data_IF_498218843938
#
_entry.id   IF_498218843938
#
_cell.length_a   1.000
_cell.length_b   1.000
_cell.length_c   1.000
_cell.angle_alpha   90.00
_cell.angle_beta   90.00
_cell.angle_gamma   90.00
#
_symmetry.space_group_name_H-M   'P 1'
#
loop_
_entity.id
_entity.type
_entity.pdbx_description
1 polymer ?
#
# COMPACT_ATOMS: atom_id res chain seq x y z
N UNK A 1 29.52 -7.33 2.78
CA UNK A 1 28.02 -8.02 2.75
C UNK A 1 27.19 -7.15 1.68
N UNK A 2 26.87 -5.88 2.02
CA UNK A 2 25.97 -4.75 1.65
C UNK A 2 25.84 -4.39 0.07
N UNK A 3 27.88 -4.51 -0.89
CA UNK A 3 27.37 -4.38 -2.06
C UNK A 3 27.05 -5.53 -2.83
N UNK A 4 26.88 -6.90 -1.90
CA UNK A 4 26.90 -8.14 -2.44
C UNK A 4 25.23 -8.38 -3.07
N UNK A 5 24.77 -7.35 -1.85
CA UNK A 5 23.43 -7.95 -1.50
C UNK A 5 22.34 -6.53 -2.29
N UNK A 6 22.84 -5.58 -2.16
CA UNK A 6 22.66 -4.41 -3.31
C UNK A 6 22.58 -5.30 -4.93
N UNK A 7 23.58 -5.75 -5.49
CA UNK A 7 23.53 -6.52 -6.48
C UNK A 7 22.91 -7.36 -6.94
N UNK A 8 22.45 -8.20 -6.09
CA UNK A 8 21.72 -9.42 -6.11
C UNK A 8 20.29 -9.15 -6.56
N UNK A 9 19.88 -7.86 -5.24
CA UNK A 9 18.52 -7.48 -5.85
C UNK A 9 18.63 -6.47 -7.38
N UNK A 10 19.42 -6.12 -7.15
CA UNK A 10 18.96 -5.03 -8.56
C UNK A 10 19.05 -6.23 -9.74
N UNK A 11 19.69 -7.15 -9.63
CA UNK A 11 19.97 -8.33 -10.63
C UNK A 11 18.15 -9.04 -10.86
N UNK A 12 17.75 -9.08 -9.46
CA UNK A 12 16.45 -10.10 -9.61
C UNK A 12 15.32 -9.09 -10.16
N UNK A 13 14.93 -7.95 -9.53
CA UNK A 13 14.46 -6.83 -10.01
C UNK A 13 14.60 -6.54 -11.69
N UNK A 14 15.76 -6.77 -12.22
CA UNK A 14 15.94 -6.35 -13.58
C UNK A 14 15.61 -7.74 -14.24
N UNK A 15 15.29 -8.74 -13.73
CA UNK A 15 15.09 -10.29 -14.11
C UNK A 15 13.32 -10.20 -14.03
N UNK A 16 12.69 -9.86 -13.24
CA UNK A 16 11.51 -9.18 -13.16
C UNK A 16 10.83 -8.53 -14.32
N UNK A 17 11.35 -7.55 -14.35
CA UNK A 17 11.24 -6.57 -15.02
C UNK A 17 11.04 -6.95 -16.75
N UNK A 18 12.03 -7.83 -17.15
CA UNK A 18 12.14 -8.81 -18.17
C UNK A 18 10.91 -9.38 -18.58
N UNK A 19 10.57 -10.53 -17.58
CA UNK A 19 9.92 -11.22 -17.44
C UNK A 19 8.04 -10.88 -17.51
N UNK A 20 8.04 -9.72 -17.22
CA UNK A 20 6.61 -9.19 -17.26
C UNK A 20 6.38 -8.84 -18.42
N UNK A 21 7.40 -7.50 -18.72
CA UNK A 21 7.73 -7.15 -20.60
C UNK A 21 7.43 -8.21 -21.46
N UNK A 22 8.36 -9.41 -21.32
CA UNK A 22 7.89 -10.44 -22.40
C UNK A 22 6.22 -11.28 -22.04
N UNK A 23 5.85 -11.43 -20.88
CA UNK A 23 4.66 -11.85 -21.08
C UNK A 23 3.37 -11.07 -21.05
N UNK A 24 3.29 -9.60 -20.91
CA UNK A 24 2.91 -8.85 -21.40
C UNK A 24 3.28 -7.35 -22.00
N UNK A 25 3.43 -7.19 -23.04
CA UNK A 25 4.04 -6.34 -23.68
C UNK A 25 3.29 -5.00 -23.86
N UNK A 26 2.13 -4.75 -23.72
CA UNK A 26 1.29 -3.63 -23.56
C UNK A 26 1.10 -3.49 -22.12
N UNK A 27 0.67 -4.31 -21.28
CA UNK A 27 0.38 -4.08 -20.02
C UNK A 27 1.74 -3.74 -18.97
N UNK A 28 2.86 -4.81 -19.57
CA UNK A 28 4.16 -4.95 -18.84
C UNK A 28 4.40 -3.61 -17.96
N UNK A 29 5.15 -2.46 -18.90
CA UNK A 29 5.69 -1.61 -18.80
C UNK A 29 5.09 -0.95 -17.70
N UNK A 30 3.89 -0.55 -17.59
CA UNK A 30 3.27 0.25 -16.91
C UNK A 30 3.22 -0.02 -15.28
N UNK A 31 3.54 -1.57 -15.07
CA UNK A 31 3.21 -2.64 -13.94
C UNK A 31 4.51 -2.26 -13.56
N UNK A 32 5.80 -2.08 -14.50
CA UNK A 32 7.11 -2.14 -14.17
C UNK A 32 7.29 -0.44 -13.67
N UNK A 33 6.45 0.33 -14.19
CA UNK A 33 6.63 2.56 -14.06
C UNK A 33 6.44 2.18 -12.59
N UNK A 34 5.31 1.67 -12.58
CA UNK A 34 4.51 1.63 -11.00
C UNK A 34 5.37 1.30 -9.58
N UNK A 35 6.50 0.29 -9.50
CA UNK A 35 7.49 0.06 -8.79
C UNK A 35 8.17 1.20 -8.60
N UNK A 36 8.44 1.80 -9.47
CA UNK A 36 9.55 3.20 -9.64
C UNK A 36 8.38 4.27 -8.54
N UNK A 37 7.76 4.95 -8.88
CA UNK A 37 6.20 5.65 -8.02
C UNK A 37 6.40 5.51 -6.68
N UNK A 38 6.28 3.86 -6.41
CA UNK A 38 5.72 2.96 -5.45
C UNK A 38 7.12 3.90 -4.29
N UNK A 39 8.50 3.64 -4.68
CA UNK A 39 10.14 3.72 -4.19
C UNK A 39 10.47 5.34 -3.97
N UNK A 40 9.81 6.10 -5.00
CA UNK A 40 9.86 7.51 -5.10
C UNK A 40 8.38 7.83 -3.80
N UNK A 41 7.42 7.58 -3.83
CA UNK A 41 6.44 7.39 -2.19
C UNK A 41 6.92 7.81 -1.57
N UNK A 42 7.78 6.25 -1.20
CA UNK A 42 8.46 5.73 0.39
C UNK A 42 8.97 6.89 0.93
N UNK A 43 10.18 7.10 -0.34
CA UNK A 43 11.35 8.80 0.18
C UNK A 43 10.87 9.85 0.07
N UNK A 44 9.58 10.42 -0.40
CA UNK A 44 8.99 11.44 -0.04
C UNK A 44 8.16 11.47 1.24
N UNK A 45 7.86 10.38 1.43
CA UNK A 45 6.73 10.42 2.70
C UNK A 45 7.73 10.78 4.00
N UNK A 46 8.89 9.80 3.77
CA UNK A 46 9.64 9.39 5.04
C UNK A 46 9.81 11.24 5.35
N UNK A 47 10.45 12.28 4.11
CA UNK A 47 11.14 13.40 4.46
C UNK A 47 10.02 13.97 5.07
N UNK A 48 9.27 14.09 4.62
CA UNK A 48 7.88 15.16 4.89
C UNK A 48 6.68 14.88 6.30
N UNK A 49 6.67 13.81 6.72
CA UNK A 49 5.85 13.42 7.76
C UNK A 49 5.40 14.15 8.71
N UNK A 50 6.55 15.45 9.24
CA UNK A 50 6.54 16.04 10.20
C UNK A 50 5.90 17.30 9.74
N UNK A 51 5.59 17.70 7.97
CA UNK A 51 4.57 19.23 7.63
C UNK A 51 2.92 18.90 7.18
N UNK A 52 2.87 17.53 7.51
CA UNK A 52 1.54 17.19 7.18
C UNK A 52 0.69 17.91 8.26
N UNK A 53 -0.40 18.88 7.93
CA UNK A 53 -1.34 19.30 8.96
C UNK A 53 -2.98 18.98 8.82
N UNK A 54 -3.37 18.15 7.80
CA UNK A 54 -4.55 17.09 7.07
C UNK A 54 -4.37 15.85 7.35
N UNK A 55 -5.24 14.81 7.27
CA UNK A 55 -4.99 13.02 7.12
C UNK A 55 -5.04 13.40 5.63
N UNK A 56 -5.77 13.72 4.65
CA UNK A 56 -6.06 13.91 3.23
C UNK A 56 -4.78 14.59 2.46
N UNK A 57 -3.92 15.53 3.42
CA UNK A 57 -2.09 15.69 2.54
C UNK A 57 -1.38 14.77 3.00
N UNK A 58 -1.63 14.08 3.77
CA UNK A 58 -0.81 12.68 4.42
C UNK A 58 -1.34 11.71 3.25
N UNK A 59 -2.66 11.42 3.08
CA UNK A 59 -2.84 10.21 2.33
C UNK A 59 -2.36 10.29 1.19
N UNK A 60 -2.45 11.72 0.02
CA UNK A 60 -1.43 11.48 -1.39
C UNK A 60 -0.34 11.49 -1.21
N UNK A 61 0.01 11.06 -0.32
CA UNK A 61 1.96 10.60 -0.19
C UNK A 61 2.00 9.48 0.35
N UNK A 62 0.85 8.80 1.14
CA UNK A 62 0.83 7.38 1.92
C UNK A 62 0.23 6.69 1.02
N UNK A 63 -0.86 6.95 0.14
CA UNK A 63 -1.46 5.86 -1.28
C UNK A 63 -0.08 5.37 -2.44
N UNK A 64 0.68 6.30 -2.67
CA UNK A 64 1.47 5.57 -3.49
C UNK A 64 2.84 4.95 -2.39
N UNK A 65 2.88 5.15 -1.27
CA UNK A 65 3.89 4.57 -0.24
C UNK A 65 3.45 3.55 -0.03
N UNK A 66 2.09 2.93 0.61
CA UNK A 66 1.51 1.76 0.61
C UNK A 66 1.27 1.32 -0.70
N UNK A 67 1.99 0.95 -1.88
CA UNK A 67 2.13 0.21 -3.15
C UNK A 67 0.91 0.38 -3.32
N UNK A 68 0.14 1.49 -3.37
CA UNK A 68 -2.02 1.11 -3.77
C UNK A 68 -1.61 0.81 -5.44
N UNK A 69 -0.95 1.73 -6.15
CA UNK A 69 -0.78 2.03 -7.56
C UNK A 69 -0.06 0.75 -8.21
N UNK A 70 0.72 -0.36 -7.33
CA UNK A 70 1.73 -1.47 -7.79
C UNK A 70 0.91 -2.40 -7.72
N UNK A 71 -0.24 -2.68 -6.59
CA UNK A 71 -1.52 -3.65 -6.37
C UNK A 71 -2.70 -3.26 -7.55
N UNK A 72 -2.68 -2.31 -8.54
CA UNK A 72 -3.46 -1.64 -9.09
C UNK A 72 -3.07 -2.69 -10.40
N UNK A 73 -1.99 -1.94 -11.02
CA UNK A 73 -1.47 -2.51 -11.76
C UNK A 73 -1.18 -3.64 -12.17
N UNK A 74 -0.90 -4.80 -11.00
CA UNK A 74 -0.48 -5.96 -10.57
C UNK A 74 -2.08 -6.93 -11.07
N UNK A 75 -3.51 -6.03 -10.86
CA UNK A 75 -4.74 -6.58 -11.54
C UNK A 75 -4.63 -6.63 -12.33
N UNK A 76 -4.28 -5.33 -13.11
CA UNK A 76 -4.88 -5.10 -14.37
C UNK A 76 -4.29 -6.03 -15.55
N UNK A 77 -2.65 -6.42 -15.35
CA UNK A 77 -1.65 -7.09 -15.72
C UNK A 77 -2.87 -8.57 -15.38
N UNK A 78 -2.75 -8.93 -14.22
CA UNK A 78 -3.54 -10.47 -13.77
C UNK A 78 -4.43 -10.78 -14.28
N UNK A 79 -5.53 -9.58 -14.68
CA UNK A 79 -7.33 -9.59 -15.10
C UNK A 79 -6.93 -9.76 -16.70
N UNK A 80 -6.38 -9.48 -17.50
CA UNK A 80 -6.36 -8.90 -18.91
C UNK A 80 -7.54 -7.48 -19.02
N UNK A 81 -7.89 -6.91 -18.25
CA UNK A 81 -8.88 -5.67 -18.16
C UNK A 81 -8.15 -5.34 -19.60
N UNK A 82 -9.13 -4.70 -20.41
CA UNK A 82 -8.95 -3.78 -21.30
C UNK A 82 -9.36 -2.67 -20.52
N UNK A 83 -8.71 -1.19 -19.65
CA UNK A 83 -9.27 -0.22 -19.39
C UNK A 83 -8.24 0.77 -19.92
N UNK A 84 -8.61 1.96 -20.44
CA UNK A 84 -7.52 2.91 -20.73
C UNK A 84 -7.42 3.98 -19.80
N UNK A 85 -6.57 4.76 -19.76
CA UNK A 85 -5.49 5.78 -18.14
C UNK A 85 -6.74 6.55 -18.16
N UNK A 86 -7.44 6.86 -19.27
CA UNK A 86 -8.77 8.01 -19.70
C UNK A 86 -9.87 7.52 -18.61
N UNK A 87 -9.82 6.16 -19.08
CA UNK A 87 -11.64 5.86 -18.23
C UNK A 87 -10.95 5.58 -16.61
N UNK A 88 -9.76 5.38 -16.43
CA UNK A 88 -9.25 4.79 -14.71
C UNK A 88 -9.32 6.22 -14.12
N UNK A 89 -8.90 7.53 -14.91
CA UNK A 89 -8.49 8.58 -14.57
C UNK A 89 -10.28 9.32 -13.61
N UNK A 90 -11.46 9.02 -15.07
CA UNK A 90 -12.67 9.66 -15.29
C UNK A 90 -12.85 9.37 -13.83
N UNK A 91 -12.45 7.87 -13.10
CA UNK A 91 -13.02 7.22 -11.53
C UNK A 91 -12.06 7.85 -10.65
N UNK A 92 -11.19 8.58 -10.49
CA UNK A 92 -9.93 8.45 -9.53
C UNK A 92 -10.51 9.24 -8.51
N UNK A 93 -11.39 10.60 -8.71
CA UNK A 93 -12.25 11.23 -7.97
C UNK A 93 -13.92 10.16 -7.20
N UNK A 94 -14.53 9.59 -7.78
CA UNK A 94 -14.50 8.65 -6.95
C UNK A 94 -14.35 7.41 -6.27
N UNK A 95 -12.87 6.87 -6.23
CA UNK A 95 -12.53 5.97 -5.30
C UNK A 95 -11.16 6.97 -4.48
N UNK A 96 -11.15 7.69 -4.71
CA UNK A 96 -10.03 8.88 -3.49
C UNK A 96 -10.92 8.49 -1.88
N UNK A 97 -12.21 8.49 -1.54
CA UNK A 97 -12.21 7.68 -0.03
C UNK A 97 -12.28 6.99 0.17
N UNK A 98 -12.13 5.90 -0.84
CA UNK A 98 -11.66 4.19 -0.83
C UNK A 98 -10.24 3.89 -0.34
N UNK A 99 -8.88 4.92 -1.24
CA UNK A 99 -7.79 4.77 -0.92
C UNK A 99 -7.67 5.49 0.72
N UNK A 100 -8.24 6.60 0.21
CA UNK A 100 -8.35 7.19 1.99
C UNK A 100 -8.22 6.03 3.12
N UNK A 101 -9.63 5.44 2.77
CA UNK A 101 -10.20 4.28 3.94
C UNK A 101 -8.82 3.07 4.05
N UNK A 102 -8.33 2.62 2.71
CA UNK A 102 -7.26 1.64 2.42
C UNK A 102 -6.40 1.81 3.40
N UNK A 103 -5.62 3.76 3.10
CA UNK A 103 -4.36 3.83 4.14
C UNK A 103 -4.55 4.23 5.55
N UNK A 104 -5.92 4.64 6.23
CA UNK A 104 -6.33 4.62 7.57
C UNK A 104 -6.42 3.27 7.85
N UNK A 105 -7.26 2.14 7.54
CA UNK A 105 -7.15 0.80 7.68
C UNK A 105 -5.83 0.12 7.58
N UNK A 106 -5.18 0.29 7.01
CA UNK A 106 -3.57 -0.24 7.23
C UNK A 106 -2.83 0.24 8.21
N UNK A 107 -2.76 1.47 8.25
CA UNK A 107 -2.16 2.41 9.65
C UNK A 107 -2.94 1.97 11.07
N UNK A 108 -4.27 1.92 11.40
CA UNK A 108 -4.86 0.95 12.50
C UNK A 108 -4.70 -0.39 12.58
N UNK A 109 -4.28 -1.10 11.72
CA UNK A 109 -3.74 -2.90 11.90
C UNK A 109 -2.31 -2.73 11.71
N UNK A 110 -1.79 -1.87 11.34
CA UNK A 110 0.02 -1.93 11.40
C UNK A 110 0.52 -1.52 12.70
N UNK A 111 -0.14 -0.65 13.29
CA UNK A 111 -0.03 0.11 14.16
C UNK A 111 0.89 -0.74 15.54
N UNK A 112 0.66 -1.75 15.93
CA UNK A 112 1.03 -2.47 17.23
C UNK A 112 2.45 -3.25 16.30
N UNK A 113 2.72 -3.46 15.24
CA UNK A 113 3.55 -4.12 14.82
C UNK A 113 4.62 -2.97 14.55
N UNK A 114 4.18 -1.67 14.13
CA UNK A 114 5.00 -0.76 13.61
C UNK A 114 5.65 -0.30 14.86
N UNK A 115 4.92 0.39 16.04
CA UNK A 115 5.39 1.02 17.69
C UNK A 115 6.16 0.26 17.89
N UNK A 116 6.19 -1.31 17.98
CA UNK A 116 6.83 -2.27 18.25
C UNK A 116 8.62 -2.26 17.52
N UNK A 117 8.49 -2.19 16.30
CA UNK A 117 9.68 -2.06 15.43
C UNK A 117 10.23 -0.34 16.04
N UNK A 118 9.43 0.47 15.64
CA UNK A 118 10.26 1.80 16.35
C UNK A 118 10.48 1.73 17.77
N UNK A 119 9.88 1.20 18.59
CA UNK A 119 10.49 1.13 19.99
C UNK A 119 12.45 -0.11 20.00
N UNK A 120 12.22 -0.49 19.25
CA UNK A 120 13.46 -1.34 19.00
C UNK A 120 14.18 -0.78 18.24
N UNK A 121 14.13 -0.45 17.29
CA UNK A 121 15.19 0.49 16.23
C UNK A 121 15.33 2.09 16.58
N UNK A 122 14.50 2.39 16.97
CA UNK A 122 14.37 3.61 16.68
C UNK A 122 14.15 4.45 15.58
N UNK A 123 13.67 3.77 14.53
CA UNK A 123 12.92 4.57 12.99
C UNK A 123 12.01 5.11 13.33
N UNK A 124 12.02 6.31 12.58
CA UNK A 124 10.44 7.36 12.38
C UNK A 124 9.37 6.46 12.32
N UNK A 125 8.17 6.49 13.22
CA UNK A 125 6.76 5.74 13.01
C UNK A 125 6.00 6.79 12.04
N UNK A 126 5.63 6.26 11.00
CA UNK A 126 4.71 7.12 10.12
C UNK A 126 3.85 6.45 10.07
N UNK A 127 2.55 7.02 10.43
CA UNK A 127 1.27 6.57 10.75
C UNK A 127 0.27 7.61 11.31
N UNK A 128 -0.90 7.42 10.75
CA UNK A 128 -1.89 8.71 10.79
C UNK A 128 -2.58 8.49 12.21
N UNK A 129 -2.14 7.72 12.93
CA UNK A 129 -2.12 7.74 15.01
C UNK A 129 -1.34 8.66 15.20
N UNK A 130 -0.15 8.68 14.72
CA UNK A 130 0.81 9.81 15.18
C UNK A 130 0.33 11.20 15.49
N UNK A 131 -0.27 11.31 13.67
CA UNK A 131 -0.43 12.61 13.27
C UNK A 131 -1.96 13.12 14.27
N UNK A 132 -2.62 12.03 13.98
CA UNK A 132 -4.02 12.69 15.59
C UNK A 132 -3.75 12.77 16.68
N UNK A 133 -2.32 12.15 17.19
CA UNK A 133 -2.13 12.79 18.54
C UNK A 133 -1.10 13.89 18.48
N UNK A 134 -0.81 13.71 18.07
CA UNK A 134 0.64 15.28 17.58
C UNK A 134 -0.41 16.76 17.03
N UNK A 135 -1.54 16.61 16.24
CA UNK A 135 -2.66 17.93 16.16
C UNK A 135 -3.58 17.75 17.36
N UNK A 136 -3.86 17.00 17.68
CA UNK A 136 -5.23 17.10 18.52
C UNK A 136 -5.01 16.59 20.35
N UNK A 137 -3.62 16.59 20.44
CA UNK A 137 -3.60 15.85 21.73
C UNK A 137 -3.81 14.30 22.43
N UNK A 138 -4.37 13.88 21.31
CA UNK A 138 -5.22 12.63 21.78
C UNK A 138 -3.85 11.86 22.06
N UNK A 139 -4.81 10.65 23.43
CA UNK A 139 -4.26 9.24 23.56
C UNK A 139 -4.35 8.22 22.31
N UNK A 140 -3.39 7.30 22.00
CA UNK A 140 -3.51 6.68 21.69
C UNK A 140 -4.74 5.74 21.11
N UNK A 141 -5.61 5.35 21.79
CA UNK A 141 -7.23 4.65 21.81
C UNK A 141 -7.90 5.95 21.40
N UNK A 142 -8.11 7.42 21.48
CA UNK A 142 -8.45 8.24 20.93
C UNK A 142 -8.31 8.45 19.32
N UNK A 143 -7.17 8.23 19.12
CA UNK A 143 -6.63 8.58 17.87
C UNK A 143 -7.16 7.32 16.96
N UNK A 144 -7.11 5.77 17.66
CA UNK A 144 -7.41 4.66 17.30
C UNK A 144 -9.07 5.06 16.86
N UNK A 145 -9.41 5.24 17.28
CA UNK A 145 -10.78 5.36 17.44
C UNK A 145 -11.53 6.39 16.67
N UNK A 146 -10.85 7.80 16.48
CA UNK A 146 -10.49 8.92 15.55
C UNK A 146 -10.48 8.41 14.10
N UNK A 147 -9.38 7.56 13.91
CA UNK A 147 -9.56 7.04 12.86
C UNK A 147 -10.20 6.06 12.00
N UNK A 148 -10.92 5.25 12.99
CA UNK A 148 -11.81 3.96 12.63
C UNK A 148 -12.79 4.91 11.81
N UNK A 149 -13.38 5.64 13.40
CA UNK A 149 -14.78 6.65 12.31
C UNK A 149 -14.77 7.34 11.10
N UNK A 150 -12.91 8.21 10.93
CA UNK A 150 -12.76 8.44 9.48
C UNK A 150 -12.94 7.48 8.39
N UNK A 151 -12.37 6.33 8.51
CA UNK A 151 -12.26 5.06 7.79
C UNK A 151 -13.76 4.85 7.65
N UNK A 152 -14.50 4.89 8.53
CA UNK A 152 -16.15 4.60 8.13
C UNK A 152 -16.51 5.74 6.80
N UNK A 153 -16.32 7.00 7.79
CA UNK A 153 -16.82 8.53 6.72
C UNK A 153 -16.48 8.30 5.19
N UNK A 154 -14.93 7.74 4.87
CA UNK A 154 -14.80 7.16 4.08
C UNK A 154 -15.05 6.23 2.75
N UNK A 155 -15.87 4.96 3.73
CA UNK A 155 -16.21 4.38 3.20
C UNK A 155 -18.21 3.99 2.84
N UNK A 156 -18.69 5.56 3.62
CA UNK A 156 -19.86 5.77 3.00
C UNK A 156 -19.79 7.00 2.05
N UNK A 157 -18.65 7.67 1.93
CA UNK A 157 -18.66 8.64 0.64
C UNK A 157 -18.17 7.54 -0.28
N UNK A 158 -17.46 7.26 -0.47
CA UNK A 158 -16.86 6.19 -1.73
C UNK A 158 -18.33 5.59 -2.05
N UNK A 159 -19.03 4.60 -1.43
CA UNK A 159 -20.79 4.53 -1.75
C UNK A 159 -21.87 5.11 -2.26
N UNK A 160 -21.66 6.81 -1.86
CA UNK A 160 -22.21 7.87 -2.18
C UNK A 160 -21.70 8.26 -3.47
N UNK A 161 -20.24 8.84 -3.95
CA UNK A 161 -19.82 8.44 -5.31
C UNK A 161 -19.84 7.59 -6.19
N UNK A 162 -19.95 6.40 -5.49
CA UNK A 162 -20.11 5.39 -6.76
C UNK A 162 -21.88 4.89 -7.10
N UNK A 163 -22.54 5.35 -6.35
CA UNK A 163 -23.66 5.40 -6.82
C UNK A 163 -24.12 6.60 -7.38
N UNK A 164 -23.53 7.78 -7.93
CA UNK A 164 -23.93 9.00 -8.33
C UNK A 164 -23.20 8.44 -9.83
N UNK A 165 -21.93 7.93 -9.67
CA UNK A 165 -21.12 7.82 -11.02
C UNK A 165 -21.64 6.75 -11.58
N UNK A 166 -22.25 5.95 -11.34
CA UNK A 166 -23.27 4.58 -12.19
C UNK A 166 -24.56 5.72 -12.84
N UNK A 167 -25.56 6.34 -12.03
CA UNK A 167 -26.23 7.28 -12.78
C UNK A 167 -25.98 7.20 -14.12
N UNK A 168 -24.91 7.08 -14.51
CA UNK A 168 -24.20 7.09 -16.35
C UNK A 168 -24.00 5.96 -16.93
N UNK A 169 -24.57 5.45 -17.88
CA UNK A 169 -24.00 4.71 -18.60
C UNK A 169 -22.40 4.34 -18.94
N UNK A 170 -22.08 3.40 -18.42
CA UNK A 170 -20.66 3.26 -18.07
C UNK A 170 -20.42 1.27 -19.00
N UNK A 171 -18.82 1.75 -19.25
CA UNK A 171 -18.26 0.38 -20.18
C UNK A 171 -18.05 -0.87 -19.52
N UNK A 172 -18.82 -2.28 -19.87
CA UNK A 172 -18.36 -3.17 -18.99
C UNK A 172 -16.70 -3.16 -18.13
N UNK A 173 -15.60 -2.66 -19.28
CA UNK A 173 -14.09 -2.40 -18.34
C UNK A 173 -14.67 -1.78 -16.95
N UNK A 174 -15.10 -0.70 -16.88
CA UNK A 174 -15.53 0.55 -15.77
C UNK A 174 -16.12 -0.19 -15.12
N UNK A 175 -17.13 -1.28 -15.32
CA UNK A 175 -17.54 -1.82 -14.04
C UNK A 175 -16.94 -2.94 -13.75
N UNK A 176 -15.95 -3.35 -14.26
CA UNK A 176 -14.84 -4.89 -14.11
C UNK A 176 -14.04 -3.95 -13.04
N UNK A 177 -13.70 -3.01 -13.75
CA UNK A 177 -12.26 -1.88 -12.66
C UNK A 177 -13.00 -1.41 -11.47
N UNK A 178 -13.97 -1.08 -10.94
CA UNK A 178 -14.72 -1.16 -9.69
C UNK A 178 -14.59 -2.36 -8.86
N UNK A 179 -15.05 -3.51 -9.99
CA UNK A 179 -14.92 -4.87 -9.13
C UNK A 179 -13.57 -5.06 -8.36
N UNK A 180 -12.42 -4.79 -9.54
CA UNK A 180 -11.15 -5.11 -8.90
C UNK A 180 -10.66 -4.18 -7.76
N UNK A 181 -11.06 -2.94 -7.80
CA UNK A 181 -10.61 -2.07 -6.98
C UNK A 181 -11.46 -2.32 -5.63
N UNK A 182 -12.44 -2.57 -5.61
CA UNK A 182 -12.95 -2.89 -4.22
C UNK A 182 -12.63 -4.18 -3.21
N UNK A 183 -12.38 -5.01 -4.73
CA UNK A 183 -12.01 -6.25 -4.40
C UNK A 183 -9.93 -6.51 -3.63
N UNK A 184 -9.41 -5.21 -4.10
CA UNK A 184 -8.50 -5.14 -3.68
C UNK A 184 -8.29 -4.37 -1.99
N UNK A 185 -9.36 -3.49 -1.75
CA UNK A 185 -9.74 -2.80 -0.83
C UNK A 185 -9.81 -3.87 0.13
N UNK A 186 -10.98 -4.55 -0.14
CA UNK A 186 -11.47 -5.60 1.04
C UNK A 186 -10.53 -6.59 1.34
N UNK A 187 -9.66 -6.96 -0.03
CA UNK A 187 -8.84 -7.98 0.51
C UNK A 187 -7.66 -7.65 1.19
N UNK A 188 -7.18 -6.37 1.43
CA UNK A 188 -6.21 -5.87 1.70
C UNK A 188 -6.60 -5.71 3.29
N UNK A 189 -7.73 -5.14 3.84
CA UNK A 189 -8.14 -5.40 5.04
C UNK A 189 -8.37 -7.05 5.74
N UNK A 190 -9.20 -7.83 4.88
CA UNK A 190 -8.67 -9.13 5.62
C UNK A 190 -7.38 -9.47 5.58
N UNK A 191 -6.67 -9.41 4.67
CA UNK A 191 -5.05 -9.85 4.63
C UNK A 191 -4.73 -9.19 6.07
N UNK A 192 -4.83 -7.95 6.13
CA UNK A 192 -4.00 -7.09 7.46
C UNK A 192 -4.52 -7.77 8.75
N UNK A 193 -5.90 -8.11 9.00
CA UNK A 193 -6.30 -8.63 9.74
C UNK A 193 -5.73 -10.33 10.45
N UNK A 194 -5.61 -11.01 9.50
CA UNK A 194 -5.49 -12.57 9.70
C UNK A 194 -3.62 -12.97 8.94
N UNK A 195 -3.34 -12.24 8.83
CA UNK A 195 -2.19 -12.69 8.24
C UNK A 195 -1.01 -12.56 9.14
N UNK A 196 -0.32 -13.81 8.86
CA UNK A 196 1.14 -13.99 10.10
C UNK A 196 2.21 -12.92 9.80
N UNK A 197 1.68 -11.73 9.14
CA UNK A 197 2.42 -10.46 9.14
C UNK A 197 2.17 -9.30 10.29
N UNK A 198 0.95 -9.57 10.93
CA UNK A 198 -0.27 -8.60 11.70
C UNK A 198 -0.70 -9.53 12.51
N UNK A 199 -0.98 -10.23 12.73
CA UNK A 199 -1.24 -11.21 13.63
C UNK A 199 -0.65 -12.54 13.48
N UNK A 200 0.59 -12.67 14.50
CA UNK A 200 1.37 -14.15 15.02
C UNK A 200 0.78 -14.94 16.03
N UNK A 201 -0.59 -15.78 15.45
CA UNK A 201 -1.54 -16.22 16.16
C UNK A 201 -0.60 -17.90 17.09
N UNK A 202 0.54 -17.98 17.29
CA UNK A 202 1.39 -18.92 17.67
C UNK A 202 1.95 -19.43 16.70
N UNK A 203 3.61 -19.46 16.72
CA UNK A 203 4.95 -20.49 15.69
C UNK A 203 5.62 -19.46 15.67
N UNK A 204 6.21 -20.06 14.14
CA UNK A 204 7.30 -19.24 13.74
C UNK A 204 6.76 -18.23 12.85
N UNK A 205 5.76 -18.21 12.11
CA UNK A 205 4.98 -17.30 11.54
C UNK A 205 5.63 -17.44 10.31
N UNK A 206 5.72 -16.15 9.45
CA UNK A 206 6.41 -16.50 8.09
C UNK A 206 7.88 -17.08 8.16
N UNK A 207 8.55 -16.72 9.59
CA UNK A 207 9.98 -16.52 9.97
C UNK A 207 10.29 -18.24 9.61
N UNK A 208 9.58 -19.37 9.69
CA UNK A 208 10.31 -20.52 8.88
C UNK A 208 10.46 -20.50 7.36
N UNK A 209 8.95 -20.16 6.84
CA UNK A 209 8.98 -19.40 5.28
C UNK A 209 10.30 -18.94 4.60
N UNK A 210 10.18 -17.67 5.83
CA UNK A 210 11.38 -16.36 5.04
C UNK A 210 12.87 -17.51 5.16
N UNK A 211 13.23 -18.31 6.31
CA UNK A 211 14.27 -19.00 6.45
C UNK A 211 14.63 -19.91 5.72
N UNK A 212 13.53 -20.86 5.36
CA UNK A 212 13.25 -21.55 4.04
C UNK A 212 14.34 -20.55 2.51
N UNK A 213 13.03 -19.52 2.26
CA UNK A 213 13.72 -18.74 1.00
C UNK A 213 14.72 -17.97 1.42
N UNK A 214 15.27 -17.66 2.32
CA UNK A 214 17.10 -17.51 2.83
C UNK A 214 18.02 -18.61 2.24
N UNK A 215 17.76 -19.63 2.46
CA UNK A 215 18.47 -20.61 2.18
C UNK A 215 18.14 -21.05 1.13
N UNK A 216 17.36 -21.11 0.39
CA UNK A 216 16.76 -20.95 -1.31
C UNK A 216 17.77 -19.98 -2.13
N UNK A 217 18.21 -19.05 -1.45
CA UNK A 217 18.66 -17.83 -2.10
C UNK A 217 18.02 -16.75 -2.31
N UNK A 218 16.27 -17.08 -1.68
CA UNK A 218 16.17 -15.23 -1.93
C UNK A 218 16.06 -14.31 -0.50
N UNK A 219 16.16 -13.32 -1.28
CA UNK A 219 16.77 -12.30 -0.59
C UNK A 219 15.63 -11.94 1.15
N UNK A 220 16.21 -11.67 2.40
CA UNK A 220 15.31 -11.62 3.24
C UNK A 220 15.94 -9.83 3.43
N UNK A 221 14.84 -9.30 2.96
CA UNK A 221 15.12 -7.89 3.62
C UNK A 221 15.01 -8.14 5.03
N UNK A 222 16.17 -7.73 6.07
CA UNK A 222 15.35 -7.58 7.64
C UNK A 222 14.64 -6.69 7.60
N UNK A 223 13.62 -6.68 8.72
CA UNK A 223 12.74 -5.65 9.37
C UNK A 223 13.65 -5.22 9.94
N UNK A 224 14.53 -4.06 9.63
CA UNK A 224 15.76 -3.32 10.61
C UNK A 224 16.56 -2.41 9.25
N UNK A 225 16.07 -1.38 9.27
CA UNK A 225 17.28 -0.15 9.37
C UNK A 225 17.01 -0.16 7.63
N UNK A 226 16.65 1.33 7.17
CA UNK A 226 17.36 2.02 6.19
C UNK A 226 18.34 1.83 5.41
N UNK A 227 18.47 1.18 4.30
CA UNK A 227 19.50 1.32 3.70
C UNK A 227 19.38 2.56 3.10
N UNK A 228 20.39 3.60 3.79
CA UNK A 228 21.09 4.80 3.26
C UNK A 228 22.00 4.72 2.21
N UNK A 229 21.28 4.90 1.11
CA UNK A 229 21.94 5.41 0.17
C UNK A 229 22.58 6.58 0.07
N UNK A 230 23.32 7.22 0.95
CA UNK A 230 23.97 8.46 0.15
C UNK A 230 24.94 7.77 -1.28
#
# INVERSE_FOLDING_TARGET
>A
EDETVKTSFKRAVSKLAAQVAEADPVRGPELIGSLDDWRVGESLLRGRFHEYTTLEGYCKDRIPDIGWGVLQECAIFGSGIDITMHERKSADQVFEPLYQQGVYGNDLLSWDKEIDAHQRTGERLINSVVLLQRWHGMTVEEAKAALKQKALECDKEYQRRKEEFFQSPTSPSMRWWFHIVESIAAAGQIWHMFSYRHQDPHGSGYMDYFQKRSREGAFRQKMMTVIRIT
#
